data_IF_497538125479
#
_entry.id   IF_497538125479
#
_cell.length_a   1.000
_cell.length_b   1.000
_cell.length_c   1.000
_cell.angle_alpha   90.00
_cell.angle_beta   90.00
_cell.angle_gamma   90.00
#
_symmetry.space_group_name_H-M   'P 1'
#
loop_
_entity.id
_entity.type
_entity.pdbx_description
1 polymer ?
#
# COMPACT_ATOMS: atom_id res chain seq x y z
N UNK A 1 29.30 27.97 16.67
CA UNK A 1 28.75 27.01 15.46
C UNK A 1 26.74 26.72 16.56
N UNK A 2 26.07 26.62 15.07
CA UNK A 2 24.35 27.09 15.13
C UNK A 2 23.78 25.55 15.72
N UNK A 3 23.44 25.85 17.27
CA UNK A 3 22.07 24.90 17.69
C UNK A 3 20.70 25.33 16.81
N UNK A 4 20.32 24.64 16.39
CA UNK A 4 18.87 24.45 15.49
C UNK A 4 18.48 23.27 15.47
N UNK A 5 18.66 22.20 16.02
CA UNK A 5 17.99 20.56 15.78
C UNK A 5 17.17 20.37 17.28
N UNK A 6 15.50 20.88 16.45
CA UNK A 6 14.63 20.43 17.66
C UNK A 6 13.99 18.87 17.24
N UNK A 7 14.45 17.64 17.48
CA UNK A 7 13.70 16.59 16.98
C UNK A 7 11.94 17.22 16.95
N UNK A 8 11.69 16.78 15.51
CA UNK A 8 10.02 16.89 15.16
C UNK A 8 9.15 16.42 16.24
N UNK A 9 9.09 16.68 17.44
CA UNK A 9 7.87 15.77 18.45
C UNK A 9 6.57 15.75 17.65
N UNK A 10 6.85 13.98 16.85
CA UNK A 10 5.73 13.82 16.49
C UNK A 10 4.73 13.90 17.76
N UNK A 11 3.28 14.09 17.14
CA UNK A 11 1.87 13.74 18.12
C UNK A 11 1.38 12.68 18.20
N UNK A 12 0.90 12.35 19.21
CA UNK A 12 -0.02 11.08 19.08
C UNK A 12 -1.38 11.29 18.32
N UNK A 13 -1.48 9.73 18.52
CA UNK A 13 -3.11 9.38 17.18
C UNK A 13 -4.16 9.92 18.24
N UNK A 14 -5.08 10.75 17.37
CA UNK A 14 -6.34 11.06 17.79
C UNK A 14 -7.48 10.39 17.15
N UNK A 15 -8.60 10.63 17.89
CA UNK A 15 -9.95 10.03 17.06
C UNK A 15 -10.05 9.88 15.77
N UNK A 16 -9.90 11.72 15.83
CA UNK A 16 -10.28 12.17 14.47
C UNK A 16 -9.33 11.71 13.08
N UNK A 17 -8.03 11.19 13.79
CA UNK A 17 -7.22 10.62 12.70
C UNK A 17 -8.09 9.12 11.86
N UNK A 18 -8.42 8.38 12.79
CA UNK A 18 -9.57 7.28 12.24
C UNK A 18 -10.61 7.86 10.91
N UNK A 19 -10.81 9.05 10.65
CA UNK A 19 -11.89 9.83 10.22
C UNK A 19 -10.76 9.78 8.61
N UNK A 20 -9.61 9.99 8.54
CA UNK A 20 -8.75 9.99 7.75
C UNK A 20 -8.45 8.77 7.03
N UNK A 21 -8.88 7.63 7.31
CA UNK A 21 -8.55 6.32 7.33
C UNK A 21 -8.94 6.22 5.84
N UNK A 22 -8.21 5.72 5.11
CA UNK A 22 -8.71 5.09 3.60
C UNK A 22 -8.48 3.34 3.51
N UNK A 23 -9.43 2.93 2.75
CA UNK A 23 -9.49 1.17 3.19
C UNK A 23 -9.67 1.34 1.77
N UNK A 24 -8.47 0.10 1.25
CA UNK A 24 -8.67 -0.63 -0.15
C UNK A 24 -9.14 -1.77 -0.20
N UNK A 25 -9.85 -2.03 -0.96
CA UNK A 25 -9.91 -3.78 -1.32
C UNK A 25 -10.37 -4.35 -2.63
N UNK A 26 -10.48 -5.38 -2.77
CA UNK A 26 -11.33 -6.01 -3.90
C UNK A 26 -10.27 -5.79 -4.94
N UNK A 27 -8.64 -5.43 -4.91
CA UNK A 27 -7.18 -5.28 -6.03
C UNK A 27 -7.88 -6.06 -7.33
N UNK A 28 -7.86 -6.10 -8.23
CA UNK A 28 -8.13 -6.87 -10.12
C UNK A 28 -7.07 -6.13 -10.73
N UNK A 29 -6.24 -6.69 -11.35
CA UNK A 29 -5.26 -6.24 -12.40
C UNK A 29 -5.98 -6.46 -13.75
N UNK A 30 -5.18 -5.41 -14.65
CA UNK A 30 -5.39 -5.99 -15.83
C UNK A 30 -5.00 -6.99 -16.59
N UNK A 31 -5.22 -8.39 -17.62
CA UNK A 31 -4.72 -9.04 -17.95
C UNK A 31 -3.08 -8.73 -18.26
N UNK A 32 -3.17 -7.13 -18.83
CA UNK A 32 -1.43 -6.95 -19.18
C UNK A 32 -0.79 -6.73 -18.25
N UNK A 33 -0.92 -6.49 -17.00
CA UNK A 33 -0.52 -6.22 -15.88
C UNK A 33 -0.17 -4.82 -16.13
N UNK A 34 -0.83 -4.15 -16.76
CA UNK A 34 -0.73 -2.25 -16.90
C UNK A 34 -1.60 -1.44 -15.60
N UNK A 35 -2.54 -2.26 -15.37
CA UNK A 35 -3.58 -1.35 -14.55
C UNK A 35 -4.15 -2.18 -13.34
N UNK A 36 -4.32 -1.42 -12.20
CA UNK A 36 -5.34 -2.03 -11.48
C UNK A 36 -6.50 -1.11 -11.07
N UNK A 37 -7.60 -2.09 -10.60
CA UNK A 37 -8.87 -1.43 -10.29
C UNK A 37 -9.15 -1.93 -9.08
N UNK A 38 -9.42 -1.14 -8.35
CA UNK A 38 -10.45 -1.59 -6.41
C UNK A 38 -11.41 -0.43 -6.16
N UNK A 39 -11.63 -0.62 -4.87
CA UNK A 39 -12.53 -0.09 -3.96
C UNK A 39 -11.69 0.45 -3.22
N UNK A 40 -11.82 1.85 -3.13
CA UNK A 40 -11.42 2.46 -2.01
C UNK A 40 -13.04 3.08 -1.41
N UNK A 41 -12.65 2.48 0.18
CA UNK A 41 -13.89 3.39 1.30
C UNK A 41 -13.08 4.28 2.04
N UNK A 42 -14.12 5.59 2.51
CA UNK A 42 -13.72 6.57 3.13
C UNK A 42 -14.63 6.81 3.76
N UNK A 43 -14.60 7.95 4.99
CA UNK A 43 -15.99 8.52 5.76
C UNK A 43 -15.33 10.18 4.97
N UNK A 44 -16.23 10.51 4.68
CA UNK A 44 -17.20 12.21 3.81
C UNK A 44 -17.17 13.25 5.08
N UNK A 45 -16.81 14.15 4.69
CA UNK A 45 -17.08 15.43 5.74
C UNK A 45 -18.32 15.77 6.11
N UNK A 46 -19.41 14.71 5.79
CA UNK A 46 -20.80 14.62 6.99
C UNK A 46 -20.68 12.89 7.51
N UNK A 47 -19.62 12.74 7.73
CA UNK A 47 -19.78 11.05 8.53
C UNK A 47 -20.38 10.10 8.00
N UNK A 48 -20.16 10.22 6.54
CA UNK A 48 -20.87 9.18 6.00
C UNK A 48 -19.94 8.15 5.29
N UNK A 49 -20.11 7.37 5.41
CA UNK A 49 -19.55 6.24 4.26
C UNK A 49 -19.16 6.16 2.79
N UNK A 50 -18.28 6.58 2.22
CA UNK A 50 -18.42 6.48 0.71
C UNK A 50 -17.40 5.29 0.08
N UNK A 51 -17.94 4.63 -0.57
CA UNK A 51 -17.35 4.14 -1.82
C UNK A 51 -16.81 4.06 -3.23
N UNK A 52 -15.40 4.34 -3.96
CA UNK A 52 -15.74 4.84 -4.84
C UNK A 52 -14.47 3.77 -5.56
N UNK A 53 -15.25 3.39 -6.94
CA UNK A 53 -14.14 2.46 -8.23
C UNK A 53 -13.05 3.53 -8.37
N UNK A 54 -11.64 3.04 -8.58
CA UNK A 54 -10.78 3.54 -9.13
C UNK A 54 -9.95 2.67 -10.10
N UNK A 55 -9.38 3.48 -10.63
CA UNK A 55 -8.63 2.76 -12.28
C UNK A 55 -7.27 3.52 -12.12
N UNK A 56 -6.52 2.57 -11.98
CA UNK A 56 -4.94 3.46 -11.66
C UNK A 56 -3.80 2.56 -12.79
N UNK A 57 -3.41 3.41 -13.10
CA UNK A 57 -1.76 2.72 -14.15
C UNK A 57 -0.88 2.26 -13.18
N UNK A 58 -0.30 0.94 -12.87
CA UNK A 58 0.34 -0.14 -12.38
C UNK A 58 1.91 0.62 -12.69
N UNK A 59 2.27 0.45 -13.61
CA UNK A 59 2.97 0.70 -14.09
C UNK A 59 3.76 1.96 -13.56
N UNK A 60 2.81 3.34 -12.61
CA UNK A 60 3.42 4.35 -12.24
C UNK A 60 3.72 4.26 -10.44
N UNK A 61 3.99 2.88 -10.21
CA UNK A 61 4.63 3.21 -8.71
C UNK A 61 5.07 1.76 -8.50
N UNK A 62 6.62 2.43 -9.10
CA UNK A 62 7.23 0.73 -8.19
C UNK A 62 8.16 1.64 -6.79
N UNK A 63 7.56 1.69 -5.95
CA UNK A 63 8.61 2.06 -4.47
C UNK A 63 9.25 0.88 -5.04
N UNK A 64 10.25 0.63 -5.14
CA UNK A 64 11.81 -0.24 -5.15
C UNK A 64 11.99 -0.55 -3.89
N UNK A 65 10.85 -1.39 -3.24
CA UNK A 65 11.43 -2.71 -2.36
C UNK A 65 11.63 -4.25 -3.05
N UNK A 66 12.98 -3.49 -2.76
CA UNK A 66 13.58 -5.34 -3.41
C UNK A 66 13.80 -6.26 -2.23
N UNK A 67 12.50 -6.63 -2.76
CA UNK A 67 12.53 -8.49 -1.72
C UNK A 67 13.76 -9.40 -1.73
N UNK A 68 14.56 -8.93 -2.34
CA UNK A 68 16.16 -9.17 -1.82
C UNK A 68 16.66 -9.15 -0.37
N UNK A 69 16.43 -8.24 -0.07
CA UNK A 69 16.56 -7.89 1.30
C UNK A 69 15.83 -8.74 2.36
N UNK A 70 15.77 -9.73 1.90
CA UNK A 70 13.70 -10.51 2.82
C UNK A 70 15.79 -11.72 3.13
N UNK A 71 16.19 -12.62 4.25
CA UNK A 71 16.87 -13.06 4.41
C UNK A 71 17.09 -14.74 3.84
N UNK A 72 18.62 -15.23 3.14
CA UNK A 72 18.72 -16.36 2.69
C UNK A 72 18.58 -17.34 3.23
N UNK A 73 17.26 -17.83 3.74
CA UNK A 73 16.84 -19.08 4.81
C UNK A 73 16.04 -19.61 3.90
N UNK A 74 15.00 -19.16 3.23
CA UNK A 74 13.13 -20.13 2.64
C UNK A 74 13.40 -20.54 1.50
N UNK A 75 14.46 -20.51 0.77
CA UNK A 75 14.75 -21.25 -0.49
C UNK A 75 14.31 -22.73 -0.68
N UNK A 76 14.21 -23.78 0.82
CA UNK A 76 14.26 -25.05 0.46
C UNK A 76 12.43 -25.24 0.95
N UNK A 77 11.55 -24.31 1.01
CA UNK A 77 10.20 -24.90 1.20
C UNK A 77 9.31 -25.15 0.01
N UNK A 78 9.38 -24.85 -1.55
CA UNK A 78 9.03 -24.79 -2.68
C UNK A 78 9.93 -25.23 -3.99
N UNK A 79 9.88 -26.53 -4.24
CA UNK A 79 10.71 -27.28 -5.28
C UNK A 79 9.48 -27.05 -6.09
N UNK A 80 9.09 -26.31 -7.54
CA UNK A 80 8.87 -26.69 -8.58
C UNK A 80 7.53 -25.83 -8.90
N UNK A 81 7.92 -24.30 -8.62
CA UNK A 81 6.48 -23.36 -9.11
C UNK A 81 7.68 -22.17 -10.04
N UNK A 82 7.14 -23.49 -11.82
CA UNK A 82 7.57 -22.20 -12.65
C UNK A 82 6.33 -21.17 -12.78
N UNK A 83 6.78 -20.02 -12.76
CA UNK A 83 5.94 -18.51 -13.48
C UNK A 83 4.58 -18.74 -12.55
N UNK A 84 4.35 -18.22 -11.69
CA UNK A 84 3.20 -17.38 -10.82
C UNK A 84 3.90 -16.65 -9.84
N UNK A 85 3.96 -15.36 -10.28
CA UNK A 85 4.32 -13.89 -9.31
C UNK A 85 3.20 -14.06 -8.38
N UNK A 86 4.14 -14.14 -7.44
CA UNK A 86 3.13 -13.73 -5.73
C UNK A 86 3.10 -12.30 -5.97
N UNK A 87 1.56 -12.15 -5.86
CA UNK A 87 1.46 -10.77 -5.56
C UNK A 87 0.85 -10.36 -4.37
N UNK A 88 1.72 -9.98 -3.09
CA UNK A 88 1.38 -9.44 -1.87
C UNK A 88 0.54 -8.52 -1.53
#
# INVERSE_FOLDING_TARGET
MNNNEHPTKRRGMTAEDLLRLRSVRDPHYAPDGTRVVFVEKSIDEENQYRSHLYNVDGRRRRPSMDVRALSRHEAALFPGRRNDRLFV
#
